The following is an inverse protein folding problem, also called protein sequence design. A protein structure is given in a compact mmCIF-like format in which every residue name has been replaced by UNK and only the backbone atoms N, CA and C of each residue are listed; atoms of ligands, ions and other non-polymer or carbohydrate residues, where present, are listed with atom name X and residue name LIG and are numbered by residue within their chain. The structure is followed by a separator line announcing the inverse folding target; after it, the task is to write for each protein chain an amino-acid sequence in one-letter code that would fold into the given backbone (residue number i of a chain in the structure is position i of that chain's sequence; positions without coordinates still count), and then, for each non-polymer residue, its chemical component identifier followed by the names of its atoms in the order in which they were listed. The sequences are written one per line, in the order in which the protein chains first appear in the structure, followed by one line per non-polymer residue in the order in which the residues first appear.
data_IF_166689322648
#
_entry.id   IF_166689322648
#
_cell.length_a   1.000
_cell.length_b   1.000
_cell.length_c   1.000
_cell.angle_alpha   90.00
_cell.angle_beta   90.00
_cell.angle_gamma   90.00
#
_symmetry.space_group_name_H-M   'P 1'
#
loop_
_entity.id
_entity.type
_entity.pdbx_description
1 polymer ?
#
# COMPACT_ATOMS: atom_id res chain seq x y z
N UNK A 1 -17.97 -32.15 -8.56
CA UNK A 1 -19.48 -32.21 -9.16
C UNK A 1 -19.85 -30.49 -9.54
N UNK A 2 -19.47 -30.62 -10.85
CA UNK A 2 -20.27 -28.94 -11.21
C UNK A 2 -20.99 -28.44 -10.13
N UNK A 3 -20.70 -27.61 -9.59
CA UNK A 3 -22.74 -26.90 -9.38
C UNK A 3 -22.76 -25.68 -10.27
N UNK A 4 -23.76 -25.58 -10.47
CA UNK A 4 -24.70 -24.43 -11.42
C UNK A 4 -23.60 -23.23 -11.42
N UNK A 5 -23.05 -22.63 -12.34
CA UNK A 5 -22.77 -21.16 -12.50
C UNK A 5 -23.68 -20.21 -13.14
N UNK A 6 -25.13 -19.39 -12.12
CA UNK A 6 -25.51 -18.65 -12.14
C UNK A 6 -25.46 -17.94 -13.61
N UNK A 7 -24.22 -17.37 -13.25
CA UNK A 7 -23.37 -16.21 -14.02
C UNK A 7 -22.49 -16.74 -15.11
N UNK A 8 -22.75 -18.04 -16.06
CA UNK A 8 -21.44 -18.90 -16.83
C UNK A 8 -21.69 -17.87 -17.70
N UNK A 9 -22.98 -17.42 -18.26
CA UNK A 9 -23.00 -16.65 -19.79
C UNK A 9 -21.84 -15.34 -19.68
N UNK A 10 -22.15 -14.24 -18.68
CA UNK A 10 -21.57 -13.19 -18.28
C UNK A 10 -20.00 -13.43 -17.89
N UNK A 11 -19.74 -14.57 -16.95
CA UNK A 11 -18.64 -14.76 -16.78
C UNK A 11 -17.58 -15.61 -18.27
N UNK A 12 -18.27 -15.77 -19.14
CA UNK A 12 -18.03 -16.04 -20.73
C UNK A 12 -17.71 -14.60 -21.13
N UNK A 13 -18.49 -13.84 -20.93
CA UNK A 13 -18.22 -12.69 -21.94
C UNK A 13 -17.08 -11.82 -20.97
N UNK A 14 -17.08 -11.63 -19.96
CA UNK A 14 -16.25 -10.72 -19.34
C UNK A 14 -14.72 -11.67 -19.60
N UNK A 15 -14.68 -13.02 -19.36
CA UNK A 15 -13.47 -13.54 -19.53
C UNK A 15 -12.53 -13.06 -21.26
N UNK A 16 -13.68 -13.82 -21.97
CA UNK A 16 -13.39 -13.42 -23.62
C UNK A 16 -12.96 -11.70 -24.03
N UNK A 17 -13.94 -11.00 -22.98
CA UNK A 17 -13.74 -9.39 -23.89
C UNK A 17 -12.04 -9.42 -22.94
N UNK A 18 -11.70 -9.35 -21.78
CA UNK A 18 -10.70 -8.81 -21.02
C UNK A 18 -9.41 -10.07 -21.69
N UNK A 19 -9.46 -10.83 -22.10
CA UNK A 19 -8.72 -11.61 -22.53
C UNK A 19 -8.63 -11.16 -23.88
N UNK A 20 -9.58 -10.41 -24.85
CA UNK A 20 -9.31 -9.83 -26.38
C UNK A 20 -9.05 -8.42 -26.20
N UNK A 21 -8.89 -7.86 -24.88
CA UNK A 21 -8.59 -6.78 -24.86
C UNK A 21 -7.40 -6.37 -24.59
N UNK A 22 -6.63 -5.18 -25.44
CA UNK A 22 -5.01 -4.33 -24.94
C UNK A 22 -5.66 -3.72 -24.25
N UNK A 23 -6.86 -2.84 -23.66
CA UNK A 23 -7.20 -2.07 -22.43
C UNK A 23 -6.55 -2.12 -21.77
N UNK A 24 -6.31 -2.87 -20.96
CA UNK A 24 -5.68 -2.63 -19.41
C UNK A 24 -3.90 -2.43 -19.75
N UNK A 25 -3.23 -3.04 -20.53
CA UNK A 25 -1.55 -2.86 -21.13
C UNK A 25 -1.63 -1.40 -21.24
N UNK A 26 -2.77 -0.85 -22.16
CA UNK A 26 -2.67 0.76 -22.53
C UNK A 26 -2.87 1.66 -21.55
N UNK A 27 -3.67 1.41 -20.82
CA UNK A 27 -3.84 2.05 -19.79
C UNK A 27 -2.50 2.16 -18.74
N UNK A 28 -2.05 0.74 -18.33
CA UNK A 28 -0.91 1.53 -17.65
C UNK A 28 0.37 1.76 -18.41
N UNK A 29 0.27 1.61 -19.64
CA UNK A 29 1.70 2.10 -20.33
C UNK A 29 1.75 3.64 -20.46
N UNK A 30 0.59 3.96 -20.68
CA UNK A 30 0.14 5.85 -20.52
C UNK A 30 0.26 6.20 -19.02
N UNK A 31 -0.07 4.83 -18.03
CA UNK A 31 -0.03 5.56 -16.43
C UNK A 31 1.69 5.84 -16.26
N UNK A 32 2.36 5.13 -16.79
CA UNK A 32 4.14 4.69 -16.58
C UNK A 32 5.01 5.36 -17.33
N UNK A 33 4.31 5.75 -18.76
CA UNK A 33 5.24 6.48 -19.69
C UNK A 33 4.91 7.96 -19.83
N UNK A 34 3.55 8.39 -19.33
CA UNK A 34 3.07 9.70 -19.99
C UNK A 34 3.09 10.44 -18.80
N UNK A 35 2.97 10.19 -17.47
CA UNK A 35 2.80 10.75 -16.16
C UNK A 35 3.55 11.14 -15.51
N UNK A 36 4.86 10.44 -15.51
CA UNK A 36 5.86 10.39 -15.03
C UNK A 36 5.31 9.31 -13.60
N UNK A 37 6.46 9.89 -12.81
CA UNK A 37 5.93 9.37 -10.95
C UNK A 37 4.58 10.22 -11.25
N UNK A 38 3.84 9.39 -10.45
CA UNK A 38 2.05 9.76 -9.96
C UNK A 38 2.64 9.85 -8.41
N UNK A 39 3.01 10.78 -7.70
CA UNK A 39 3.44 10.72 -6.46
C UNK A 39 2.69 11.48 -5.78
N UNK A 40 2.14 11.91 -4.82
CA UNK A 40 1.33 12.88 -4.32
C UNK A 40 1.68 14.02 -4.61
N UNK A 41 0.34 14.63 -4.82
CA UNK A 41 0.17 16.16 -4.66
C UNK A 41 1.44 16.72 -5.78
N UNK A 42 1.90 16.16 -7.06
CA UNK A 42 2.56 16.25 -8.40
C UNK A 42 1.68 16.51 -9.38
N UNK A 43 1.93 17.18 -10.04
CA UNK A 43 1.48 17.51 -11.50
C UNK A 43 1.01 16.19 -12.07
N UNK A 44 1.85 15.23 -12.35
CA UNK A 44 1.81 13.89 -12.56
C UNK A 44 0.82 12.95 -12.19
N UNK A 45 0.63 12.80 -11.06
CA UNK A 45 -1.14 12.81 -10.29
C UNK A 45 -1.78 13.00 -10.65
N UNK A 46 -2.37 14.80 -10.85
CA UNK A 46 -3.47 15.49 -11.18
C UNK A 46 -3.49 14.39 -12.62
N UNK A 47 -2.30 14.80 -13.45
CA UNK A 47 -2.90 14.12 -14.82
C UNK A 47 -3.82 12.60 -14.95
N UNK A 48 -3.08 11.65 -14.05
CA UNK A 48 -3.47 10.54 -13.94
C UNK A 48 -4.59 10.29 -13.62
N UNK A 49 -5.08 11.56 -12.20
CA UNK A 49 -6.45 11.04 -11.55
C UNK A 49 -7.66 11.76 -12.91
N UNK A 50 -7.62 12.67 -13.21
CA UNK A 50 -8.24 13.30 -14.90
C UNK A 50 -8.43 11.80 -15.90
N UNK A 51 -6.95 11.48 -16.08
CA UNK A 51 -7.32 10.45 -17.27
C UNK A 51 -7.80 9.55 -17.11
N UNK A 52 -8.05 8.84 -15.32
CA UNK A 52 -8.73 7.49 -14.87
C UNK A 52 -10.06 8.15 -14.66
N UNK A 53 -10.25 9.24 -14.61
CA UNK A 53 -12.13 9.86 -14.75
C UNK A 53 -12.35 9.88 -16.06
N UNK A 54 -11.66 10.40 -16.55
CA UNK A 54 -12.21 10.08 -18.31
C UNK A 54 -12.21 9.00 -19.10
N UNK A 55 -11.31 7.98 -18.20
CA UNK A 55 -11.78 6.34 -18.89
C UNK A 55 -13.32 6.01 -18.16
N UNK A 56 -13.53 6.40 -16.86
CA UNK A 56 -14.24 5.83 -16.31
C UNK A 56 -15.67 6.17 -16.92
N UNK A 57 -15.38 7.37 -17.24
CA UNK A 57 -16.79 8.43 -18.07
C UNK A 57 -17.22 7.61 -19.05
N UNK A 58 -15.92 7.25 -20.18
CA UNK A 58 -15.98 6.46 -21.52
C UNK A 58 -16.42 5.22 -20.96
N UNK A 59 -15.85 4.50 -20.22
CA UNK A 59 -16.98 2.84 -19.92
C UNK A 59 -18.61 3.03 -19.36
N UNK A 60 -18.36 4.37 -19.57
CA UNK A 60 -20.30 4.20 -19.25
C UNK A 60 -20.59 4.27 -17.61
N UNK A 61 -19.32 4.40 -17.08
CA UNK A 61 -20.07 4.59 -15.22
C UNK A 61 -20.51 5.89 -14.93
N UNK A 62 -21.26 5.74 -13.88
CA UNK A 62 -21.72 6.78 -13.03
C UNK A 62 -21.27 7.69 -12.05
N UNK A 63 -21.85 9.14 -11.39
CA UNK A 63 -21.34 9.76 -10.34
C UNK A 63 -19.91 9.53 -10.20
N UNK A 64 -19.29 10.16 -11.29
CA UNK A 64 -17.90 10.13 -11.47
C UNK A 64 -17.33 11.42 -11.32
N UNK A 65 -16.27 11.72 -10.59
CA UNK A 65 -15.43 13.07 -10.02
C UNK A 65 -14.34 12.36 -9.27
N UNK A 66 -13.74 13.53 -9.08
CA UNK A 66 -12.59 13.72 -8.26
C UNK A 66 -12.94 14.08 -6.70
N UNK A 67 -11.97 13.46 -6.18
CA UNK A 67 -12.41 14.39 -4.56
C UNK A 67 -10.97 15.25 -4.08
N UNK A 68 -10.95 16.09 -3.82
CA UNK A 68 -9.50 16.75 -3.37
C UNK A 68 -9.39 16.31 -2.11
N UNK A 69 -8.17 15.68 -1.63
CA UNK A 69 -7.50 15.35 -0.85
C UNK A 69 -6.64 15.98 -0.04
N UNK A 70 -6.49 17.56 1.00
CA UNK A 70 -5.97 18.71 0.86
C UNK A 70 -4.78 17.49 2.02
N UNK A 71 -3.74 18.00 2.71
CA UNK A 71 -2.63 16.85 3.24
C UNK A 71 -1.63 18.03 3.10
N UNK A 72 -0.75 17.27 4.80
CA UNK A 72 0.75 17.77 4.68
C UNK A 72 1.70 17.22 3.46
N UNK A 73 2.12 17.70 2.36
CA UNK A 73 3.29 16.85 1.70
C UNK A 73 4.14 17.00 1.58
N UNK A 74 5.10 16.45 1.19
CA UNK A 74 6.15 16.45 1.13
C UNK A 74 7.20 15.84 -0.30
N UNK A 75 8.07 17.27 -0.51
CA UNK A 75 9.10 17.14 -1.77
C UNK A 75 10.77 16.56 -1.78
N UNK A 76 11.33 15.49 -1.82
CA UNK A 76 12.57 15.20 -1.71
C UNK A 76 13.44 16.42 -2.75
N UNK A 77 14.20 16.75 -1.59
CA UNK A 77 15.67 17.71 -1.86
C UNK A 77 16.70 16.75 -2.04
N UNK A 78 17.66 17.73 -2.13
CA UNK A 78 19.15 16.97 -2.30
C UNK A 78 19.64 16.66 -1.36
N UNK A 79 20.66 14.88 -1.14
CA UNK A 79 20.61 14.72 0.25
C UNK A 79 21.99 13.59 -0.01
N UNK A 80 22.91 14.26 0.86
CA UNK A 80 24.37 13.98 0.63
C UNK A 80 24.49 13.42 2.08
N UNK A 81 25.27 11.91 2.05
CA UNK A 81 25.47 10.90 3.03
C UNK A 81 27.34 11.24 2.75
N UNK A 82 28.38 11.43 3.71
CA UNK A 82 29.51 12.14 4.13
C UNK A 82 29.68 10.70 5.22
N UNK A 83 30.82 9.80 4.91
CA UNK A 83 31.59 9.16 5.92
C UNK A 83 32.51 9.77 6.46
N UNK A 84 32.96 10.65 7.76
CA UNK A 84 33.47 11.64 7.94
C UNK A 84 34.70 10.81 8.83
N UNK A 85 34.41 9.55 9.08
CA UNK A 85 35.50 8.76 10.29
C UNK A 85 35.24 6.97 10.15
N UNK A 86 35.90 6.73 9.50
CA UNK A 86 37.50 6.78 9.61
C UNK A 86 37.78 6.93 8.44
N UNK A 87 37.33 6.97 7.34
CA UNK A 87 37.59 7.55 6.19
C UNK A 87 36.99 8.53 5.46
N UNK A 88 37.20 9.24 5.17
CA UNK A 88 36.30 10.37 3.85
C UNK A 88 35.71 9.49 2.47
N UNK A 89 34.58 9.33 2.54
CA UNK A 89 33.81 8.94 1.60
C UNK A 89 32.35 9.06 1.08
N UNK A 90 31.75 9.42 0.25
CA UNK A 90 30.15 9.67 -0.13
C UNK A 90 29.88 8.46 -0.75
N UNK A 91 28.70 8.31 0.03
CA UNK A 91 28.20 7.40 -0.10
C UNK A 91 26.69 7.58 -0.77
N UNK A 92 26.43 7.27 -1.89
CA UNK A 92 24.87 7.10 -2.43
C UNK A 92 23.68 7.06 -1.85
N UNK A 93 23.02 8.19 -1.86
CA UNK A 93 21.69 7.94 -1.00
C UNK A 93 20.26 8.82 -1.45
N UNK A 94 19.24 8.60 -0.63
CA UNK A 94 18.41 9.36 -1.29
C UNK A 94 17.36 9.85 0.33
N UNK A 95 16.60 10.94 0.31
CA UNK A 95 15.88 11.38 1.38
C UNK A 95 14.40 9.85 1.62
N UNK A 96 14.12 9.67 2.76
CA UNK A 96 12.50 8.81 2.99
C UNK A 96 11.43 9.85 2.56
N UNK A 97 10.58 9.88 1.74
CA UNK A 97 9.18 10.68 2.67
C UNK A 97 9.01 11.04 3.71
N UNK A 98 8.58 11.95 3.75
CA UNK A 98 8.20 12.40 5.24
C UNK A 98 9.84 13.05 5.78
N UNK A 99 10.70 12.64 5.40
CA UNK A 99 11.90 13.04 6.08
C UNK A 99 12.13 14.56 6.18
N UNK A 100 12.36 15.00 7.44
CA UNK A 100 12.66 16.91 7.44
C UNK A 100 13.85 17.08 7.23
N UNK A 101 14.07 18.44 6.51
CA UNK A 101 15.79 18.76 5.88
C UNK A 101 16.36 18.71 7.15
N UNK A 102 17.48 18.87 6.76
CA UNK A 102 18.83 17.99 7.64
C UNK A 102 19.63 18.45 7.91
N UNK A 103 20.97 18.84 8.54
CA UNK A 103 22.16 18.78 8.53
C UNK A 103 22.82 18.20 10.23
N UNK A 104 23.14 17.07 10.16
CA UNK A 104 23.86 16.33 11.22
C UNK A 104 24.86 15.76 11.08
N UNK A 105 25.52 15.62 11.81
CA UNK A 105 26.44 14.54 12.52
C UNK A 105 26.51 13.40 13.41
N UNK A 106 26.50 12.21 13.62
CA UNK A 106 26.67 11.23 14.24
C UNK A 106 26.78 9.58 13.93
N UNK A 107 27.20 8.95 15.27
CA UNK A 107 27.57 7.62 14.72
C UNK A 107 26.56 6.73 14.35
N UNK A 108 27.18 5.71 13.36
CA UNK A 108 26.48 4.76 12.67
C UNK A 108 26.16 3.43 14.27
N UNK A 109 25.09 3.19 14.10
CA UNK A 109 24.60 1.64 14.93
C UNK A 109 24.04 1.01 13.74
N UNK A 110 24.38 -0.33 13.80
CA UNK A 110 23.70 -1.40 13.01
C UNK A 110 23.15 -2.17 13.80
N UNK A 111 21.56 -2.34 13.05
CA UNK A 111 20.27 -2.79 14.03
C UNK A 111 19.87 -4.10 12.83
N UNK A 112 21.04 -4.70 11.93
CA UNK A 112 20.87 -5.96 11.27
C UNK A 112 19.47 -5.56 10.43
N UNK A 113 18.86 -6.62 10.29
CA UNK A 113 17.32 -6.57 9.78
C UNK A 113 16.17 -5.69 10.49
N UNK A 114 16.54 -5.26 11.75
CA UNK A 114 15.72 -4.58 12.45
C UNK A 114 14.40 -5.54 13.30
N UNK A 115 15.03 -6.19 14.17
CA UNK A 115 14.47 -7.47 14.84
C UNK A 115 13.51 -6.20 15.89
N UNK A 116 12.24 -6.29 16.13
CA UNK A 116 11.72 -5.68 17.28
C UNK A 116 12.55 -5.24 18.49
N UNK A 117 12.74 -6.56 19.19
CA UNK A 117 13.39 -6.89 20.40
C UNK A 117 14.90 -6.17 20.62
N UNK A 118 15.59 -6.15 19.21
CA UNK A 118 16.86 -5.70 19.11
C UNK A 118 16.99 -3.78 19.51
N UNK A 119 15.49 -3.24 19.39
CA UNK A 119 16.06 -1.82 19.68
C UNK A 119 15.33 -1.43 21.27
N UNK A 120 14.46 -2.48 22.04
CA UNK A 120 14.29 -2.32 23.42
C UNK A 120 15.71 -3.09 24.00
N UNK A 121 16.23 -4.20 23.72
CA UNK A 121 17.27 -4.80 24.57
C UNK A 121 18.54 -3.73 24.37
N UNK A 122 18.32 -3.06 23.23
CA UNK A 122 20.04 -2.01 22.44
C UNK A 122 20.19 -0.66 23.10
N UNK A 123 18.46 0.20 23.77
CA UNK A 123 18.16 1.32 23.41
C UNK A 123 19.49 2.03 24.14
N UNK A 124 20.24 1.81 24.73
CA UNK A 124 20.86 2.64 25.30
C UNK A 124 22.70 3.13 24.41
N UNK A 125 22.46 1.84 23.46
CA UNK A 125 23.22 1.77 22.25
C UNK A 125 22.89 2.74 21.09
N UNK A 126 21.73 2.85 21.11
CA UNK A 126 20.93 3.66 19.85
C UNK A 126 20.99 4.99 20.42
N UNK A 127 20.64 5.21 21.84
CA UNK A 127 20.49 6.50 21.94
C UNK A 127 21.67 7.52 21.64
N UNK A 128 21.57 8.47 20.64
CA UNK A 128 22.39 10.04 20.22
C UNK A 128 23.19 9.25 19.06
N UNK A 129 22.57 7.98 18.55
CA UNK A 129 23.20 7.41 17.03
C UNK A 129 22.22 7.44 16.21
N UNK A 130 22.81 7.36 14.87
CA UNK A 130 22.00 7.19 13.69
C UNK A 130 21.61 5.13 13.34
N UNK A 131 20.51 5.26 13.29
CA UNK A 131 20.36 3.62 13.28
C UNK A 131 20.37 3.01 11.49
N UNK A 132 20.79 1.99 11.16
CA UNK A 132 21.48 1.43 9.78
C UNK A 132 20.74 0.39 10.14
N UNK A 133 19.58 -0.23 9.20
CA UNK A 133 18.77 -1.43 9.28
C UNK A 133 18.22 -1.42 7.58
N UNK A 134 18.11 -2.92 7.67
CA UNK A 134 17.28 -2.91 6.26
C UNK A 134 16.20 -3.32 6.02
N UNK A 135 15.90 -3.28 4.57
CA UNK A 135 14.17 -3.35 4.13
C UNK A 135 13.76 -5.05 4.29
N UNK A 136 14.33 -5.93 4.82
CA UNK A 136 13.86 -7.30 4.95
C UNK A 136 12.67 -7.34 5.95
N UNK A 137 11.81 -7.92 5.96
CA UNK A 137 10.51 -7.86 6.42
C UNK A 137 10.11 -8.73 7.61
N UNK A 138 11.03 -9.67 7.71
CA UNK A 138 10.68 -10.62 8.80
C UNK A 138 12.19 -10.92 9.53
N UNK A 139 12.87 -9.82 10.02
CA UNK A 139 14.01 -9.76 11.12
C UNK A 139 14.23 -10.71 11.56
N UNK A 140 14.75 -11.74 11.89
CA UNK A 140 15.45 -12.61 13.36
C UNK A 140 14.40 -13.74 13.41
N UNK A 141 13.42 -13.48 14.84
CA UNK A 141 12.90 -14.28 14.90
C UNK A 141 11.27 -13.40 14.92
N UNK A 142 10.99 -13.05 14.39
CA UNK A 142 9.70 -12.23 13.79
C UNK A 142 8.83 -13.07 13.35
N UNK A 143 7.78 -13.18 13.68
CA UNK A 143 6.79 -13.97 13.45
C UNK A 143 5.84 -13.67 12.29
N UNK A 144 5.77 -11.50 12.12
CA UNK A 144 4.73 -11.23 11.22
C UNK A 144 5.89 -9.88 10.42
N UNK A 145 5.18 -9.48 9.81
CA UNK A 145 6.20 -8.75 8.66
C UNK A 145 6.52 -7.03 9.68
N UNK A 146 7.23 -6.98 9.77
CA UNK A 146 7.76 -5.80 10.37
C UNK A 146 8.17 -4.73 9.40
N UNK A 147 7.31 -3.55 9.25
CA UNK A 147 7.79 -2.66 8.38
C UNK A 147 8.19 -1.58 8.79
N UNK A 148 8.88 -0.38 7.64
CA UNK A 148 9.79 0.32 7.22
C UNK A 148 9.40 1.24 8.62
N UNK A 149 7.89 1.52 8.78
CA UNK A 149 7.73 2.64 9.72
C UNK A 149 7.74 2.56 10.93
N UNK A 150 7.53 1.19 11.40
CA UNK A 150 7.48 0.32 12.78
C UNK A 150 9.15 0.26 13.00
N UNK A 151 10.56 -0.02 12.13
CA UNK A 151 11.75 0.10 12.19
C UNK A 151 11.98 1.55 12.76
N UNK A 152 11.62 2.32 11.82
CA UNK A 152 11.54 3.84 11.90
C UNK A 152 11.69 4.38 13.38
N UNK A 153 9.91 4.07 13.48
CA UNK A 153 9.50 4.75 15.44
C UNK A 153 10.21 3.51 16.15
N UNK A 154 10.58 2.45 15.96
CA UNK A 154 11.32 1.95 16.84
C UNK A 154 12.56 2.41 17.35
N UNK A 155 13.23 3.05 16.12
CA UNK A 155 14.38 3.84 16.07
C UNK A 155 14.64 5.35 16.85
N UNK A 156 13.21 6.02 16.94
CA UNK A 156 13.09 7.23 17.12
C UNK A 156 12.27 6.89 18.53
N UNK A 157 12.26 5.93 18.94
CA UNK A 157 11.50 5.63 20.59
C UNK A 157 12.88 5.05 21.24
N UNK A 158 13.77 4.61 20.44
CA UNK A 158 14.99 4.23 21.04
C UNK A 158 16.38 5.31 21.64
N UNK A 159 15.57 6.62 20.73
CA UNK A 159 16.49 7.85 21.20
C UNK A 159 17.48 8.12 20.01
N UNK A 160 17.01 7.20 18.98
CA UNK A 160 17.73 7.66 17.55
C UNK A 160 17.71 9.11 16.79
N UNK A 161 19.00 9.70 16.32
CA UNK A 161 18.90 11.10 16.12
C UNK A 161 18.84 11.15 14.59
N UNK A 162 19.00 10.22 13.94
CA UNK A 162 18.81 9.64 12.03
C UNK A 162 18.43 8.61 11.85
N UNK A 163 18.00 7.93 11.03
CA UNK A 163 17.79 6.65 10.35
C UNK A 163 17.98 6.27 8.73
N UNK A 164 18.87 5.04 8.81
CA UNK A 164 18.95 4.43 7.23
C UNK A 164 18.57 3.33 7.41
N UNK A 165 17.87 3.21 6.06
CA UNK A 165 17.08 2.20 5.24
C UNK A 165 17.74 1.33 4.01
N UNK A 166 18.08 0.12 4.48
CA UNK A 166 19.21 -0.42 3.65
C UNK A 166 18.23 -1.12 2.40
N UNK A 167 18.27 -1.34 0.84
CA UNK A 167 17.62 -2.09 0.04
C UNK A 167 18.18 -3.66 0.76
N UNK A 168 17.55 -4.41 0.53
CA UNK A 168 17.75 -6.22 1.32
C UNK A 168 18.32 -6.72 0.16
N UNK A 169 17.82 -6.32 -1.08
CA UNK A 169 18.28 -7.28 -2.57
C UNK A 169 19.36 -6.57 -3.34
N UNK A 170 20.30 -7.38 -3.24
CA UNK A 170 21.28 -6.97 -3.97
C UNK A 170 20.83 -6.26 -5.26
N UNK A 171 21.79 -5.78 -6.10
CA UNK A 171 21.23 -5.29 -7.50
C UNK A 171 20.20 -4.37 -7.65
N UNK A 172 18.74 -4.34 -6.70
CA UNK A 172 17.62 -3.69 -6.95
C UNK A 172 17.72 -2.01 -6.43
N UNK A 173 19.10 -1.27 -6.33
CA UNK A 173 19.61 -0.13 -6.06
C UNK A 173 18.63 0.52 -4.64
N UNK A 174 18.25 1.91 -4.74
CA UNK A 174 18.24 2.22 -3.35
C UNK A 174 16.38 2.34 -3.21
N UNK A 175 16.36 2.12 -1.65
CA UNK A 175 15.00 1.78 -1.15
C UNK A 175 14.04 3.25 -1.46
N UNK A 176 13.35 2.99 -1.15
CA UNK A 176 12.68 4.11 -0.68
C UNK A 176 11.28 3.89 0.05
N UNK A 177 10.12 5.29 0.82
CA UNK A 177 9.09 5.23 1.22
C UNK A 177 8.42 5.83 2.17
N UNK A 178 7.09 6.10 2.83
CA UNK A 178 6.90 7.23 4.04
C UNK A 178 7.79 6.51 5.31
N UNK A 179 8.06 7.99 6.22
CA UNK A 179 8.41 7.60 7.24
C UNK A 179 7.99 8.66 8.47
N UNK A 180 6.83 8.84 7.92
CA UNK A 180 5.99 10.61 8.46
C UNK A 180 4.72 9.43 9.55
N UNK A 181 4.41 10.34 10.49
CA UNK A 181 3.03 9.73 11.09
C UNK A 181 2.51 10.94 11.42
N UNK A 182 1.41 11.28 10.20
CA UNK A 182 0.69 12.23 10.07
C UNK A 182 1.22 13.44 10.24
N UNK A 183 1.85 13.23 8.27
CA UNK A 183 2.87 14.72 8.57
C UNK A 183 4.45 14.30 8.47
N UNK A 184 5.25 15.24 8.89
CA UNK A 184 6.87 14.57 8.59
C UNK A 184 7.13 13.72 9.77
N UNK A 185 7.88 13.61 9.62
CA UNK A 185 9.09 12.51 10.53
C UNK A 185 9.71 13.36 11.48
N UNK A 186 10.13 12.85 12.77
CA UNK A 186 10.90 13.51 13.90
C UNK A 186 12.04 13.36 14.08
N UNK A 187 12.82 12.47 12.93
CA UNK A 187 14.27 12.91 12.53
C UNK A 187 14.55 11.80 11.34
N UNK A 188 15.65 12.26 10.58
CA UNK A 188 15.66 12.63 9.07
C UNK A 188 15.94 10.96 8.75
N UNK A 189 15.42 10.65 7.95
CA UNK A 189 15.59 9.65 7.05
C UNK A 189 16.29 9.13 6.01
N UNK A 190 17.06 7.86 5.17
CA UNK A 190 17.60 8.55 4.27
C UNK A 190 17.65 7.04 3.60
N UNK A 191 17.40 6.61 1.84
CA UNK A 191 17.35 5.24 1.74
C UNK A 191 18.10 4.92 0.94
N UNK A 192 19.05 3.72 0.93
CA UNK A 192 20.27 3.24 -0.05
C UNK A 192 20.03 1.75 -0.65
N UNK A 193 21.30 1.78 -1.47
CA UNK A 193 21.44 0.58 -1.94
C UNK A 193 22.26 -0.52 -1.02
N UNK A 194 21.66 -2.14 -1.49
CA UNK A 194 22.33 -2.95 -1.04
C UNK A 194 24.03 -2.52 -0.51
N UNK A 195 24.32 -2.45 -1.76
CA UNK A 195 25.50 -2.78 -1.96
C UNK A 195 26.67 -1.36 -0.82
N UNK A 196 25.94 -0.36 -1.18
CA UNK A 196 26.45 0.90 -0.26
C UNK A 196 25.79 0.72 1.32
N UNK A 197 24.82 0.42 1.69
CA UNK A 197 24.60 -0.62 3.19
C UNK A 197 25.09 -1.83 3.61
N UNK A 198 25.81 -2.93 2.88
CA UNK A 198 27.23 -3.10 3.20
C UNK A 198 28.42 -2.97 3.13
N UNK A 199 28.43 -2.15 2.40
CA UNK A 199 29.48 -1.54 3.11
C UNK A 199 29.73 -0.73 4.10
N UNK A 200 29.01 0.07 4.27
CA UNK A 200 29.25 0.74 5.49
C UNK A 200 28.80 -0.54 6.92
N UNK A 201 28.51 -1.74 6.83
CA UNK A 201 28.41 -2.60 7.78
C UNK A 201 29.80 -3.25 8.00
N UNK A 202 30.60 -3.02 6.67
CA UNK A 202 32.38 -3.84 6.61
C UNK A 202 32.99 -2.86 7.54
N UNK A 203 32.74 -1.65 7.10
CA UNK A 203 33.18 -0.74 7.93
C UNK A 203 32.90 -0.17 9.40
N UNK A 204 32.22 -0.60 10.02
CA UNK A 204 31.43 -0.75 11.36
C UNK A 204 32.13 -1.90 11.69
N UNK A 205 32.12 -2.86 11.41
CA UNK A 205 33.19 -3.96 11.90
C UNK A 205 34.36 -4.43 11.71
N UNK A 206 35.32 -3.52 10.78
CA UNK A 206 36.16 -3.47 11.04
C UNK A 206 36.76 -2.29 12.07
N UNK A 207 35.95 -1.37 12.17
CA UNK A 207 36.77 -0.12 12.77
C UNK A 207 36.03 -0.13 13.90
N UNK A 208 34.83 -0.62 14.00
CA UNK A 208 34.14 -0.62 15.65
C UNK A 208 33.17 1.19 15.20
N UNK A 209 34.21 2.34 15.31
CA UNK A 209 33.16 3.33 15.00
C UNK A 209 33.12 3.87 13.90
N UNK A 210 31.88 4.58 12.77
CA UNK A 210 31.79 5.29 11.67
C UNK A 210 30.72 6.62 11.89
N UNK A 211 31.49 7.75 11.99
CA UNK A 211 30.56 8.32 11.54
C UNK A 211 30.23 9.41 10.32
N UNK A 212 29.20 9.64 10.21
CA UNK A 212 28.94 10.47 8.83
C UNK A 212 28.03 11.60 9.37
N UNK A 213 28.54 12.62 8.30
CA UNK A 213 27.49 13.55 8.27
C UNK A 213 26.67 13.47 7.30
N UNK A 214 24.82 13.70 7.51
CA UNK A 214 24.07 13.58 6.54
C UNK A 214 22.96 15.16 6.55
N UNK A 215 23.24 15.74 4.92
CA UNK A 215 22.66 16.92 5.00
C UNK A 215 21.62 16.79 3.95
N UNK A 216 20.33 17.61 3.89
CA UNK A 216 19.07 17.46 3.11
C UNK A 216 18.45 18.63 3.10
N UNK A 217 18.11 18.69 1.99
CA UNK A 217 16.82 20.35 1.33
C UNK A 217 15.59 20.09 0.86
N UNK A 218 14.93 18.34 2.05
CA UNK A 218 13.63 17.89 1.65
C UNK A 218 12.82 19.49 2.19
N UNK A 219 11.78 19.78 1.34
CA UNK A 219 10.34 20.55 1.75
C UNK A 219 9.05 19.74 2.33
N UNK A 220 8.92 20.38 3.14
CA UNK A 220 7.06 19.80 3.91
C UNK A 220 6.22 20.96 3.86
N UNK A 221 5.09 20.81 2.81
CA UNK A 221 4.09 21.94 2.27
C UNK A 221 2.78 21.28 2.64
N UNK A 222 2.09 22.32 2.74
CA UNK A 222 0.55 21.67 2.34
C UNK A 222 0.35 22.03 0.75
N UNK A 223 -0.08 20.21 0.13
CA UNK A 223 -0.18 19.73 -0.97
C UNK A 223 -2.05 19.10 -0.99
N UNK A 224 -2.43 19.12 -2.42
CA UNK A 224 -3.87 19.02 -2.57
C UNK A 224 -3.43 17.50 -3.70
N UNK A 225 -4.09 16.20 -2.99
CA UNK A 225 -4.60 15.15 -3.92
C UNK A 225 -5.32 14.67 -4.58
N UNK A 226 -5.72 13.80 -5.60
CA UNK A 226 -7.73 13.56 -5.65
C UNK A 226 -7.31 11.66 -5.37
N UNK A 227 -8.53 11.93 -4.92
CA UNK A 227 -9.36 10.57 -4.86
C UNK A 227 -10.24 10.17 -6.43
N UNK A 228 -10.40 9.28 -6.91
CA UNK A 228 -11.46 9.24 -8.38
C UNK A 228 -12.27 8.38 -8.13
N UNK A 229 -13.45 8.27 -8.28
CA UNK A 229 -15.00 7.30 -7.59
C UNK A 229 -15.62 7.81 -9.24
N UNK A 230 -15.97 6.34 -9.28
CA UNK A 230 -17.03 6.27 -10.25
C UNK A 230 -17.97 5.35 -9.78
N UNK A 231 -19.49 5.25 -9.91
CA UNK A 231 -20.28 4.40 -9.49
C UNK A 231 -21.01 3.37 -11.02
N UNK A 232 -21.21 2.13 -10.89
CA UNK A 232 -22.10 1.60 -11.46
C UNK A 232 -23.28 1.73 -10.69
N UNK A 233 -23.97 2.01 -11.09
CA UNK A 233 -25.46 2.03 -10.39
C UNK A 233 -26.75 1.04 -10.25
N UNK A 234 -26.73 0.58 -8.91
CA UNK A 234 -27.93 -0.40 -8.59
C UNK A 234 -29.08 -0.10 -8.73
N UNK A 235 -29.76 -1.11 -8.80
CA UNK A 235 -31.25 -1.37 -9.00
C UNK A 235 -32.45 -1.40 -8.41
N UNK A 236 -32.04 -2.12 -6.95
CA UNK A 236 -32.46 -2.62 -6.09
C UNK A 236 -32.25 -2.05 -4.94
N UNK A 237 -31.02 -2.06 -4.21
CA UNK A 237 -30.80 -1.80 -2.82
C UNK A 237 -29.99 -0.38 -2.98
N UNK A 238 -29.70 0.14 -1.78
CA UNK A 238 -28.45 1.07 -1.36
C UNK A 238 -27.55 0.90 -0.84
N UNK A 239 -27.11 -0.66 -0.91
CA UNK A 239 -25.90 -0.80 -0.89
C UNK A 239 -24.98 -0.77 -1.87
N UNK A 240 -23.49 -0.74 -1.17
CA UNK A 240 -22.71 -0.76 -2.50
C UNK A 240 -21.40 -1.83 -1.93
N UNK A 241 -20.94 -2.54 -2.94
CA UNK A 241 -19.72 -3.37 -3.38
C UNK A 241 -18.49 -3.01 -4.06
N UNK A 242 -17.60 -2.41 -3.49
CA UNK A 242 -16.36 -1.30 -3.57
C UNK A 242 -15.22 -2.46 -4.09
N UNK A 243 -14.78 -2.20 -5.24
CA UNK A 243 -13.52 -2.30 -5.73
C UNK A 243 -12.44 -1.04 -5.89
N UNK A 244 -11.17 -1.27 -5.14
CA UNK A 244 -10.32 -0.19 -5.26
C UNK A 244 -9.27 -0.17 -5.26
N UNK A 245 -8.03 0.69 -5.33
CA UNK A 245 -6.62 0.82 -5.37
C UNK A 245 -6.15 1.86 -5.13
N UNK A 246 -4.93 1.69 -4.89
CA UNK A 246 -4.16 3.67 -4.80
C UNK A 246 -4.06 3.42 -6.20
N UNK A 247 -3.72 4.99 -6.83
CA UNK A 247 -2.96 4.78 -8.08
C UNK A 247 -1.60 5.94 -7.75
N UNK A 248 -1.24 6.76 -6.81
CA UNK A 248 -0.01 7.37 -6.61
C UNK A 248 1.20 6.02 -6.07
N UNK A 249 2.50 6.49 -6.50
CA UNK A 249 3.27 5.47 -6.56
C UNK A 249 4.74 6.16 -6.14
N UNK A 250 5.56 5.60 -5.49
CA UNK A 250 6.76 6.85 -5.06
C UNK A 250 7.39 7.77 -6.12
N UNK A 251 7.94 8.74 -5.77
CA UNK A 251 8.37 10.27 -6.25
C UNK A 251 9.34 9.25 -7.38
N UNK A 252 10.49 8.29 -7.28
CA UNK A 252 12.05 7.44 -8.03
C UNK A 252 11.07 6.69 -8.63
N UNK A 253 10.09 6.12 -9.06
CA UNK A 253 9.48 5.11 -9.84
C UNK A 253 8.46 4.69 -10.57
N UNK A 254 8.03 4.79 -11.43
CA UNK A 254 6.94 4.43 -12.31
C UNK A 254 5.80 3.74 -11.83
N UNK A 255 5.90 3.29 -10.28
CA UNK A 255 5.13 2.33 -9.44
C UNK A 255 4.49 1.51 -10.66
N UNK A 256 4.73 0.98 -11.17
CA UNK A 256 4.18 -0.12 -12.59
C UNK A 256 3.43 -0.88 -11.93
N UNK A 257 4.18 -1.66 -11.45
CA UNK A 257 3.49 -2.93 -9.91
C UNK A 257 2.76 -2.45 -9.01
N UNK A 258 3.63 -1.03 -8.08
CA UNK A 258 2.57 -0.91 -7.23
C UNK A 258 2.42 0.73 -7.33
N UNK A 259 1.49 0.91 -7.39
CA UNK A 259 0.28 0.13 -7.72
C UNK A 259 -0.27 0.05 -8.90
N UNK A 260 0.30 0.63 -10.05
CA UNK A 260 -0.72 0.92 -11.28
C UNK A 260 -1.33 -0.30 -11.88
N UNK A 261 -0.61 -1.39 -12.02
CA UNK A 261 -1.08 -2.81 -12.05
C UNK A 261 -2.24 -3.16 -11.35
N UNK A 262 -2.39 -2.81 -10.33
CA UNK A 262 -4.18 -3.09 -9.27
C UNK A 262 -4.69 -1.86 -10.02
N UNK A 263 -4.77 -0.65 -10.13
CA UNK A 263 -5.79 0.28 -10.54
C UNK A 263 -5.99 0.06 -12.04
N UNK A 264 -5.28 -0.26 -12.83
CA UNK A 264 -5.82 -0.75 -14.33
C UNK A 264 -6.51 -2.14 -14.57
N UNK A 265 -6.56 -2.98 -13.57
CA UNK A 265 -7.34 -3.68 -13.00
C UNK A 265 -8.65 -3.60 -13.00
N UNK A 266 -8.67 -2.54 -11.54
CA UNK A 266 -10.04 -2.15 -11.21
C UNK A 266 -10.70 -1.43 -12.39
N UNK A 267 -9.75 -0.52 -12.96
CA UNK A 267 -10.62 -0.06 -14.48
C UNK A 267 -11.26 -1.12 -15.39
N UNK A 268 -10.53 -2.15 -15.57
CA UNK A 268 -10.81 -3.14 -16.79
C UNK A 268 -11.94 -3.82 -15.75
N UNK A 269 -11.93 -3.76 -14.69
CA UNK A 269 -13.19 -4.67 -14.26
C UNK A 269 -14.48 -3.81 -14.01
N UNK A 270 -14.07 -2.45 -13.78
CA UNK A 270 -15.03 -1.12 -14.50
C UNK A 270 -15.59 -1.23 -15.36
N UNK A 271 -15.26 -1.51 -16.46
CA UNK A 271 -15.40 -1.51 -17.78
C UNK A 271 -16.38 -3.17 -18.23
N UNK A 272 -15.64 -3.80 -18.05
CA UNK A 272 -16.46 -5.08 -18.42
C UNK A 272 -17.80 -5.53 -17.53
N UNK A 273 -18.03 -4.66 -16.26
CA UNK A 273 -19.04 -4.61 -15.35
C UNK A 273 -20.44 -3.76 -15.81
N UNK A 274 -19.53 -2.50 -16.43
CA UNK A 274 -20.47 -1.93 -17.31
C UNK A 274 -21.39 -2.31 -18.15
N UNK A 275 -20.30 -2.76 -18.89
CA UNK A 275 -21.23 -3.57 -20.56
C UNK A 275 -21.54 -5.14 -20.39
N UNK A 276 -21.59 -5.58 -19.28
CA UNK A 276 -22.22 -7.04 -19.38
C UNK A 276 -23.04 -6.96 -17.97
N UNK A 277 -22.74 -6.55 -16.97
CA UNK A 277 -23.85 -6.69 -15.94
C UNK A 277 -24.18 -4.91 -15.57
N UNK A 278 -24.69 -4.37 -16.35
CA UNK A 278 -25.68 -3.19 -16.09
C UNK A 278 -26.44 -3.03 -15.05
N UNK A 279 -27.32 -4.13 -14.57
CA UNK A 279 -28.50 -3.95 -13.98
C UNK A 279 -28.47 -4.89 -12.47
N UNK A 280 -27.22 -4.99 -12.37
CA UNK A 280 -26.60 -5.68 -10.78
C UNK A 280 -27.71 -4.77 -9.46
N UNK A 281 -28.49 -5.92 -8.49
CA UNK A 281 -29.48 -5.10 -7.07
C UNK A 281 -28.23 -4.33 -6.58
N UNK A 282 -27.14 -4.32 -5.95
CA UNK A 282 -26.20 -3.59 -5.51
C UNK A 282 -25.09 -2.50 -6.47
N UNK A 283 -24.90 -1.12 -5.69
CA UNK A 283 -24.17 -0.24 -6.44
C UNK A 283 -22.91 -0.71 -6.72
N UNK A 284 -21.64 -0.97 -8.14
CA UNK A 284 -20.68 -0.96 -7.58
C UNK A 284 -19.76 0.05 -8.08
N UNK A 285 -19.15 0.27 -6.22
CA UNK A 285 -18.36 1.67 -6.87
C UNK A 285 -16.38 0.82 -6.81
N UNK A 286 -16.57 1.73 -7.36
CA UNK A 286 -14.86 2.31 -8.27
C UNK A 286 -14.04 3.37 -7.55
N UNK A 287 -13.30 2.84 -6.93
CA UNK A 287 -12.00 4.31 -5.86
C UNK A 287 -10.85 4.09 -5.99
N UNK A 288 -10.13 4.87 -6.73
CA UNK A 288 -8.63 4.40 -6.85
C UNK A 288 -8.37 6.15 -5.81
N UNK A 289 -7.55 5.44 -5.11
CA UNK A 289 -6.87 6.54 -3.67
C UNK A 289 -5.65 7.12 -4.31
N UNK A 290 -5.67 8.32 -4.16
CA UNK A 290 -4.32 8.97 -3.34
C UNK A 290 -3.85 9.28 -2.33
N UNK A 291 -2.05 9.35 -2.63
CA UNK A 291 -1.28 9.75 -1.23
C UNK A 291 -1.46 8.06 -0.04
N UNK A 292 -1.47 6.95 -1.06
CA UNK A 292 -1.49 5.65 -0.20
C UNK A 292 -0.13 5.47 0.37
N UNK A 293 0.99 5.95 -0.21
CA UNK A 293 2.20 5.69 -0.31
C UNK A 293 2.93 6.09 0.89
N UNK A 294 2.83 7.27 1.48
CA UNK A 294 2.53 7.71 2.53
C UNK A 294 2.38 7.99 3.30
N UNK A 295 1.24 7.41 3.97
CA UNK A 295 0.05 7.20 4.88
C UNK A 295 -1.70 6.87 4.76
N UNK A 296 -1.70 6.24 4.09
CA UNK A 296 -3.04 6.00 3.45
C UNK A 296 -4.07 7.55 3.72
N UNK A 297 -3.65 8.42 3.06
CA UNK A 297 -4.13 9.65 3.26
C UNK A 297 -5.95 9.60 2.55
N UNK A 298 -5.91 9.37 1.71
CA UNK A 298 -6.67 9.45 0.46
C UNK A 298 -8.08 8.95 0.98
N UNK A 299 -7.85 7.39 0.97
CA UNK A 299 -9.04 6.79 1.80
C UNK A 299 -9.25 6.63 3.35
N UNK A 300 -8.42 7.46 3.90
CA UNK A 300 -8.51 7.63 5.24
C UNK A 300 -9.68 8.74 5.47
N UNK A 301 -9.41 9.98 4.67
CA UNK A 301 -10.26 10.98 4.50
C UNK A 301 -11.67 10.45 4.06
N UNK A 302 -11.55 9.59 2.58
CA UNK A 302 -12.74 9.27 2.11
C UNK A 302 -13.89 8.56 3.19
N UNK A 303 -12.88 8.23 4.40
CA UNK A 303 -13.68 6.82 5.13
C UNK A 303 -14.40 8.34 6.59
N UNK A 304 -13.31 9.46 6.72
CA UNK A 304 -14.47 10.34 7.45
C UNK A 304 -15.54 10.94 7.11
N UNK A 305 -15.12 11.35 5.46
CA UNK A 305 -16.12 12.29 5.52
C UNK A 305 -17.42 11.52 5.07
N UNK A 306 -16.95 10.38 4.65
CA UNK A 306 -18.69 8.75 3.83
C UNK A 306 -18.92 8.20 5.51
N UNK A 307 -18.76 8.79 6.49
CA UNK A 307 -18.82 8.08 7.29
C UNK A 307 -20.47 7.67 7.94
N UNK A 308 -21.35 8.24 7.12
CA UNK A 308 -22.90 7.65 7.09
C UNK A 308 -22.87 6.94 5.82
N UNK A 309 -22.26 6.41 5.26
CA UNK A 309 -22.18 5.79 3.56
C UNK A 309 -21.35 4.45 4.28
N UNK A 310 -21.25 3.98 5.50
CA UNK A 310 -20.19 3.32 5.73
C UNK A 310 -21.20 1.68 5.60
N UNK A 311 -21.83 1.89 6.86
CA UNK A 311 -23.20 0.65 7.13
C UNK A 311 -23.61 0.44 5.32
N UNK A 312 -24.04 0.88 4.69
CA UNK A 312 -23.88 0.12 2.80
C UNK A 312 -22.69 -0.45 2.62
N UNK A 313 -21.75 -0.07 2.50
CA UNK A 313 -20.28 -0.56 2.42
C UNK A 313 -20.88 -2.25 2.50
N UNK A 314 -21.15 -3.06 1.95
CA UNK A 314 -21.53 -4.70 2.26
C UNK A 314 -19.72 -5.51 2.37
N UNK A 315 -18.85 -4.93 1.12
CA UNK A 315 -17.68 -5.33 1.29
C UNK A 315 -16.72 -4.68 0.47
N UNK A 316 -15.73 -3.94 0.69
CA UNK A 316 -14.25 -3.70 -0.33
C UNK A 316 -13.12 -4.38 -0.38
N UNK A 317 -12.96 -4.51 -1.47
CA UNK A 317 -11.94 -5.36 -1.91
C UNK A 317 -10.80 -4.72 -2.63
N UNK A 318 -9.78 -4.49 -1.92
CA UNK A 318 -8.86 -3.72 -2.43
C UNK A 318 -7.71 -4.57 -3.49
N UNK A 319 -7.13 -3.86 -3.97
CA UNK A 319 -6.52 -4.64 -5.92
C UNK A 319 -5.45 -3.75 -5.40
N UNK A 320 -4.76 -3.16 -4.51
CA UNK A 320 -3.04 -3.35 -4.39
C UNK A 320 -2.05 -4.23 -4.88
N UNK A 321 -0.96 -3.91 -5.53
CA UNK A 321 -0.17 -4.80 -6.82
C UNK A 321 -0.79 -5.67 -6.88
N UNK A 322 -2.46 -5.87 -7.24
CA UNK A 322 -3.13 -7.14 -8.17
C UNK A 322 -2.39 -7.54 -9.13
N UNK A 323 -2.52 -6.82 -10.08
CA UNK A 323 -1.95 -7.06 -10.93
C UNK A 323 -0.68 -7.48 -11.43
N UNK A 324 0.30 -7.34 -10.26
CA UNK A 324 1.81 -8.17 -10.49
C UNK A 324 2.11 -8.90 -9.50
N UNK A 325 0.66 -9.31 -8.39
CA UNK A 325 1.36 -10.48 -7.19
C UNK A 325 0.60 -11.85 -7.88
N UNK A 326 1.19 -13.05 -8.20
CA UNK A 326 0.85 -14.37 -8.07
C UNK A 326 1.04 -15.25 -7.32
N UNK A 327 0.23 -16.38 -6.76
CA UNK A 327 -1.18 -16.39 -7.30
C UNK A 327 -1.97 -15.26 -6.95
N UNK A 328 -3.45 -15.01 -7.33
CA UNK A 328 -4.13 -14.49 -6.72
C UNK A 328 -5.34 -14.70 -6.43
N UNK A 329 -4.98 -14.63 -4.71
CA UNK A 329 -5.68 -15.16 -3.45
C UNK A 329 -6.25 -14.40 -2.80
N UNK A 330 -7.58 -14.47 -2.23
CA UNK A 330 -8.09 -12.97 -1.19
C UNK A 330 -7.86 -13.63 -0.23
N UNK A 331 -7.50 -12.55 0.50
CA UNK A 331 -6.95 -12.42 2.09
C UNK A 331 -8.04 -11.07 2.71
N UNK A 332 -9.00 -12.07 3.29
CA UNK A 332 -9.87 -11.27 4.22
C UNK A 332 -9.16 -10.76 5.79
N UNK A 333 -9.64 -9.52 6.21
CA UNK A 333 -8.97 -8.84 7.12
C UNK A 333 -10.38 -9.30 8.42
N UNK A 334 -10.39 -10.70 8.48
CA UNK A 334 -10.55 -11.86 9.47
C UNK A 334 -12.11 -11.87 9.55
N UNK A 335 -12.51 -12.09 8.50
CA UNK A 335 -13.97 -12.15 7.99
C UNK A 335 -14.47 -14.05 7.38
N UNK A 336 -13.83 -14.66 9.11
CA UNK A 336 -14.11 -16.21 8.67
C UNK A 336 -15.45 -16.65 7.55
N UNK A 337 -16.58 -16.23 8.40
CA UNK A 337 -17.65 -16.48 7.93
C UNK A 337 -18.11 -16.45 6.43
N UNK A 338 -17.26 -15.50 5.24
CA UNK A 338 -17.13 -15.12 3.95
C UNK A 338 -16.22 -16.07 3.39
N UNK A 339 -15.61 -17.12 4.12
CA UNK A 339 -14.54 -18.32 3.93
C UNK A 339 -15.64 -19.30 2.83
N UNK A 340 -16.51 -19.87 3.63
CA UNK A 340 -17.28 -20.61 2.62
C UNK A 340 -17.73 -20.53 1.54
N UNK A 341 -18.64 -19.11 1.07
CA UNK A 341 -18.97 -18.69 0.40
C UNK A 341 -18.04 -18.39 -0.55
N UNK A 342 -17.02 -18.10 -0.46
CA UNK A 342 -15.44 -17.92 -1.47
C UNK A 342 -15.14 -19.16 -1.73
N UNK A 343 -15.25 -20.06 -1.14
CA UNK A 343 -15.10 -21.55 -1.93
C UNK A 343 -16.06 -22.01 -2.49
N UNK A 344 -17.14 -21.69 -2.61
CA UNK A 344 -18.20 -22.07 -3.13
C UNK A 344 -18.13 -21.31 -4.64
N UNK A 345 -17.98 -20.14 -4.94
CA UNK A 345 -17.79 -18.99 -5.94
C UNK A 345 -16.81 -19.70 -6.28
N UNK A 346 -14.99 -19.99 -5.68
CA UNK A 346 -13.83 -20.67 -6.75
C UNK A 346 -14.69 -21.90 -7.56
N UNK A 347 -15.34 -22.86 -6.68
CA UNK A 347 -15.81 -23.93 -7.43
C UNK A 347 -16.55 -23.60 -8.60
N UNK A 348 -17.92 -22.69 -8.27
CA UNK A 348 -18.77 -22.17 -9.48
C UNK A 348 -17.69 -21.41 -10.58
N UNK A 349 -16.73 -20.29 -10.42
CA UNK A 349 -16.24 -19.80 -11.05
C UNK A 349 -15.13 -20.90 -11.95
N UNK A 350 -15.41 -21.64 -11.70
CA UNK A 350 -13.73 -22.78 -12.21
C UNK A 350 -12.64 -22.18 -12.34
N UNK A 351 -12.24 -21.04 -11.16
CA UNK A 351 -11.34 -20.16 -11.14
C UNK A 351 -10.71 -20.68 -9.64
N UNK A 352 -9.12 -21.12 -10.09
CA UNK A 352 -8.49 -21.35 -8.46
C UNK A 352 -7.62 -20.25 -7.72
N UNK A 353 -8.15 -19.68 -6.36
CA UNK A 353 -7.54 -19.11 -5.75
C UNK A 353 -7.74 -19.05 -4.14
N UNK A 354 -6.65 -19.38 -3.77
CA UNK A 354 -6.51 -19.48 -2.19
C UNK A 354 -7.51 -18.00 -1.39
N UNK A 355 -8.19 -18.91 -0.16
CA UNK A 355 -9.03 -18.17 0.95
C UNK A 355 -8.01 -17.86 2.20
N UNK A 356 -7.48 -16.83 2.71
CA UNK A 356 -6.96 -16.53 4.21
C UNK A 356 -7.55 -15.63 4.65
N UNK A 357 -6.86 -15.24 6.05
CA UNK A 357 -7.72 -13.77 7.13
C UNK A 357 -5.65 -13.53 7.31
N UNK A 358 -6.13 -12.26 7.63
CA UNK A 358 -4.35 -11.56 7.87
C UNK A 358 -5.10 -9.83 8.08
N UNK A 359 -4.86 -9.74 9.00
CA UNK A 359 -4.84 -7.96 8.86
C UNK A 359 -3.69 -7.30 8.55
N UNK A 360 -3.90 -6.34 7.90
CA UNK A 360 -2.73 -5.64 7.50
C UNK A 360 -2.93 -4.24 7.14
N UNK A 361 -2.16 -3.41 7.99
CA UNK A 361 -2.21 -2.00 8.26
C UNK A 361 -1.71 -0.97 7.32
N UNK A 362 -1.24 -1.84 6.30
CA UNK A 362 -0.68 -0.53 4.92
C UNK A 362 -1.41 -1.10 3.54
N UNK A 363 -2.38 -0.90 3.39
CA UNK A 363 -2.82 -0.40 2.30
C UNK A 363 -4.68 0.04 2.53
N UNK A 364 -5.12 0.58 1.84
CA UNK A 364 -6.41 1.13 1.82
C UNK A 364 -7.48 0.82 2.53
N UNK A 365 -7.69 -0.64 2.44
CA UNK A 365 -8.35 -0.92 3.00
C UNK A 365 -8.40 -1.07 4.84
N UNK A 366 -7.13 -1.11 5.40
CA UNK A 366 -7.48 -0.84 6.50
C UNK A 366 -7.99 0.68 7.58
N UNK A 367 -8.18 1.77 6.66
CA UNK A 367 -9.21 2.65 7.31
C UNK A 367 -10.45 2.73 7.48
N UNK A 368 -11.07 1.45 5.87
CA UNK A 368 -12.23 0.96 6.31
C UNK A 368 -12.39 -0.11 7.10
N UNK A 369 -11.69 -1.26 7.46
CA UNK A 369 -10.99 -2.21 8.60
C UNK A 369 -11.06 -1.39 9.92
N UNK A 370 -10.79 -0.40 10.33
CA UNK A 370 -10.74 0.39 11.51
C UNK A 370 -12.27 1.00 11.65
N UNK A 371 -13.05 1.63 11.08
CA UNK A 371 -14.42 1.95 10.49
C UNK A 371 -15.13 0.52 11.05
N UNK A 372 -14.73 -0.92 10.90
CA UNK A 372 -15.44 -1.83 10.97
C UNK A 372 -16.01 -2.37 9.74
N UNK A 373 -15.84 -1.66 8.65
CA UNK A 373 -16.44 -2.42 6.84
C UNK A 373 -15.54 -3.91 6.70
N UNK A 374 -16.15 -4.94 6.03
CA UNK A 374 -16.15 -5.62 5.78
C UNK A 374 -15.14 -6.20 4.49
N UNK A 375 -13.78 -6.21 4.64
CA UNK A 375 -12.75 -5.89 3.62
C UNK A 375 -11.92 -7.12 3.71
N UNK A 376 -11.42 -6.96 2.25
CA UNK A 376 -10.18 -8.18 2.06
C UNK A 376 -9.32 -7.64 0.62
N UNK A 377 -8.55 -7.95 0.30
CA UNK A 377 -7.71 -7.95 -1.38
C UNK A 377 -7.25 -9.02 -1.62
N UNK A 378 -7.22 -8.91 -2.85
CA UNK A 378 -6.46 -9.89 -3.99
C UNK A 378 -4.57 -9.88 -3.31
N UNK A 379 -3.94 -11.06 -2.82
CA UNK A 379 -3.16 -11.26 -2.57
C UNK A 379 -1.75 -12.24 -2.89
N UNK A 380 -1.20 -12.74 -2.14
CA UNK A 380 -0.41 -14.32 -2.19
C UNK A 380 -0.65 -14.66 -0.76
N UNK A 381 -1.07 -15.63 -0.36
CA UNK A 381 -1.38 -16.42 0.53
C UNK A 381 0.50 -17.37 0.78
N UNK A 382 0.75 -17.66 -0.19
CA UNK A 382 1.83 -18.36 -0.24
C UNK A 382 3.49 -17.57 -0.23
N UNK A 383 3.22 -15.93 -0.47
CA UNK A 383 4.02 -14.93 -0.84
C UNK A 383 5.40 -15.00 0.43
N UNK A 384 6.78 -15.56 0.43
CA UNK A 384 7.55 -16.17 1.58
C UNK A 384 8.35 -14.64 1.48
N UNK A 385 8.75 -14.23 -0.09
CA UNK A 385 9.49 -12.98 -0.47
C UNK A 385 9.05 -11.58 -0.70
N UNK A 386 10.22 -10.26 -0.09
CA UNK A 386 9.49 -9.35 0.27
C UNK A 386 9.25 -8.59 -1.13
N UNK A 387 9.09 -7.12 -1.12
CA UNK A 387 8.41 -6.03 -2.50
C UNK A 387 9.02 -6.46 -3.69
N UNK A 388 10.02 -7.27 -4.08
CA UNK A 388 10.56 -6.87 -4.90
C UNK A 388 11.24 -6.06 -5.67
N UNK A 389 11.14 -5.34 -6.31
CA UNK A 389 11.30 -4.41 -7.28
C UNK A 389 10.43 -2.82 -6.78
N UNK A 390 9.39 -3.51 -5.76
CA UNK A 390 8.48 -2.19 -4.96
C UNK A 390 9.27 -1.55 -4.45
N UNK A 391 8.53 0.05 -4.42
CA UNK A 391 9.76 1.01 -3.96
C UNK A 391 11.15 1.18 -4.22
N UNK A 392 11.24 1.23 -5.18
CA UNK A 392 12.42 0.99 -5.82
C UNK A 392 12.56 1.96 -7.27
N UNK A 393 13.66 2.46 -7.87
CA UNK A 393 13.54 2.97 -9.26
C UNK A 393 13.58 2.18 -10.27
N UNK A 394 13.37 1.07 -10.08
CA UNK A 394 13.49 -0.23 -10.58
C UNK A 394 11.56 -0.88 -10.89
N UNK A 395 10.64 -0.53 -10.11
CA UNK A 395 9.10 -0.76 -10.48
C UNK A 395 8.85 -0.07 -11.70
N UNK A 396 9.32 -0.66 -13.09
CA UNK A 396 8.81 -0.06 -14.05
C UNK A 396 8.40 -1.12 -14.69
N UNK A 397 7.33 -0.48 -16.06
CA UNK A 397 6.63 -1.34 -17.20
C UNK A 397 6.65 -2.88 -17.58
N UNK A 398 7.99 -2.89 -17.93
CA UNK A 398 8.58 -4.04 -17.95
C UNK A 398 8.18 -5.37 -16.85
N UNK A 399 8.40 -5.11 -16.00
CA UNK A 399 8.10 -6.01 -14.56
C UNK A 399 6.32 -6.38 -14.43
N UNK A 400 5.48 -5.47 -15.13
CA UNK A 400 4.16 -6.14 -15.25
C UNK A 400 3.81 -6.98 -16.15
N UNK A 401 3.60 -7.93 -16.34
CA UNK A 401 2.80 -8.61 -17.19
C UNK A 401 1.06 -9.02 -17.41
N UNK A 402 0.84 -8.41 -18.44
CA UNK A 402 -0.53 -8.61 -18.70
C UNK A 402 -1.62 -9.58 -18.85
N UNK A 403 -0.99 -11.05 -18.21
CA UNK A 403 -1.98 -12.09 -18.01
C UNK A 403 -1.93 -11.73 -16.38
N UNK A 404 -1.05 -11.41 -15.68
CA UNK A 404 -1.04 -10.67 -14.32
C UNK A 404 -2.37 -9.95 -13.93
N UNK A 405 -2.29 -8.78 -15.12
CA UNK A 405 -3.33 -7.78 -15.14
C UNK A 405 -4.96 -8.66 -15.65
N UNK A 406 -4.64 -9.14 -16.40
CA UNK A 406 -6.52 -9.81 -17.01
C UNK A 406 -6.69 -10.67 -16.13
N UNK A 407 -5.59 -11.40 -14.95
CA UNK A 407 -6.56 -12.43 -14.16
C UNK A 407 -6.71 -11.46 -12.65
N UNK A 408 -6.31 -10.90 -12.49
CA UNK A 408 -7.08 -9.39 -11.36
C UNK A 408 -8.30 -8.99 -11.88
N UNK A 409 -8.09 -8.77 -13.33
CA UNK A 409 -9.49 -7.78 -13.40
C UNK A 409 -10.58 -8.70 -13.79
N UNK A 410 -10.70 -9.54 -14.27
CA UNK A 410 -11.74 -11.25 -14.36
C UNK A 410 -11.61 -11.85 -13.03
N UNK A 411 -10.75 -11.66 -12.10
CA UNK A 411 -11.02 -12.50 -10.78
C UNK A 411 -12.17 -11.44 -10.05
N UNK A 412 -11.28 -10.15 -9.92
CA UNK A 412 -12.06 -9.04 -9.05
C UNK A 412 -13.96 -8.38 -9.91
N UNK A 413 -14.05 -8.33 -11.33
CA UNK A 413 -15.33 -8.28 -11.73
C UNK A 413 -16.59 -9.25 -11.45
N UNK A 414 -15.65 -10.74 -11.71
CA UNK A 414 -16.56 -11.86 -11.32
C UNK A 414 -16.90 -12.21 -10.13
N UNK A 415 -16.37 -11.79 -8.87
CA UNK A 415 -16.45 -11.91 -7.03
C UNK A 415 -17.34 -10.56 -7.19
N UNK A 416 -17.25 -9.03 -7.60
CA UNK A 416 -17.98 -8.27 -7.33
C UNK A 416 -19.74 -8.37 -8.14
N UNK A 417 -19.48 -9.16 -9.60
CA UNK A 417 -21.13 -9.20 -10.14
C UNK A 417 -21.58 -10.20 -8.70
N UNK A 418 -20.59 -11.51 -8.46
CA UNK A 418 -21.65 -12.42 -7.17
C UNK A 418 -21.82 -11.61 -6.11
N UNK A 419 -20.87 -11.05 -5.35
CA UNK A 419 -21.54 -9.83 -4.17
C UNK A 419 -22.49 -8.63 -4.49
N UNK A 420 -22.60 -8.30 -5.75
CA UNK A 420 -23.74 -6.96 -5.64
C UNK A 420 -24.92 -8.28 -5.93
N UNK A 421 -24.94 -8.86 -6.70
CA UNK A 421 -25.89 -10.01 -7.12
C UNK A 421 -26.63 -10.36 -6.08
N UNK A 422 -25.93 -10.85 -5.12
CA UNK A 422 -26.71 -11.65 -3.22
C UNK A 422 -27.29 -11.03 -2.81
N UNK A 423 -28.68 -11.31 -2.84
CA UNK A 423 -29.79 -10.95 -1.83
C UNK A 423 -29.16 -10.98 -0.75
N UNK A 424 -28.86 -11.36 -0.16
CA UNK A 424 -28.66 -11.64 2.18
C UNK A 424 -26.81 -11.69 1.95
N UNK A 425 -26.72 -10.55 1.92
CA UNK A 425 -24.88 -10.15 2.36
C UNK A 425 -24.95 -11.19 4.30
N UNK A 426 -23.82 -12.20 4.18
CA UNK A 426 -23.60 -13.19 5.10
C UNK A 426 -23.12 -12.01 6.77
N UNK A 427 -22.17 -11.12 5.92
CA UNK A 427 -21.63 -10.21 7.57
C UNK A 427 -22.19 -9.11 7.52
N UNK A 428 -21.73 -8.23 8.73
CA UNK A 428 -21.95 -6.73 8.60
C UNK A 428 -21.37 -6.10 9.25
N UNK A 429 -21.15 -4.56 9.69
CA UNK A 429 -19.98 -3.47 9.74
C UNK A 429 -19.72 -4.01 11.34
N UNK A 430 -18.33 -4.20 11.46
CA UNK A 430 -18.31 -4.38 13.02
C UNK A 430 -18.74 -2.96 13.94
N UNK A 431 -18.74 -3.49 15.47
CA UNK A 431 -18.54 -2.49 16.11
C UNK A 431 -17.37 -1.88 16.31
N UNK A 432 -17.05 -0.54 16.69
CA UNK A 432 -15.72 -0.36 17.34
C UNK A 432 -15.02 -1.17 18.16
N UNK A 433 -15.53 -1.70 19.14
CA UNK A 433 -14.96 -3.18 20.16
C UNK A 433 -14.97 -3.96 19.49
N UNK A 434 -15.56 -4.47 18.41
CA UNK A 434 -15.01 -5.62 17.90
C UNK A 434 -14.00 -5.16 17.10
N UNK A 435 -13.47 -4.59 16.66
CA UNK A 435 -12.54 -3.98 15.58
C UNK A 435 -11.66 -3.76 16.86
N UNK A 436 -11.67 -3.34 18.12
CA UNK A 436 -10.32 -3.44 18.87
C UNK A 436 -10.72 -4.68 19.83
N UNK A 437 -11.01 -5.89 19.76
CA UNK A 437 -10.92 -6.95 20.57
C UNK A 437 -10.18 -7.41 19.55
N UNK A 438 -10.48 -7.42 18.15
CA UNK A 438 -9.64 -8.07 16.95
C UNK A 438 -8.02 -8.00 16.70
N UNK A 439 -7.77 -6.72 16.96
CA UNK A 439 -6.62 -5.82 17.47
C UNK A 439 -5.90 -6.19 18.74
N UNK A 440 -6.58 -6.55 19.57
CA UNK A 440 -6.03 -7.11 20.92
C UNK A 440 -5.59 -8.61 20.67
N UNK A 441 -6.18 -9.65 19.75
CA UNK A 441 -5.79 -10.66 19.68
C UNK A 441 -3.62 -10.91 19.63
N UNK A 442 -3.59 -12.36 20.10
CA UNK A 442 -2.00 -12.61 20.24
C UNK A 442 -1.41 -12.13 18.84
N UNK A 443 -2.22 -12.16 17.99
CA UNK A 443 -1.45 -12.32 16.45
C UNK A 443 -1.03 -10.88 16.32
N UNK A 444 -1.99 -9.46 16.66
CA UNK A 444 -1.72 -7.88 16.72
C UNK A 444 -1.62 -7.13 17.33
N UNK A 445 -1.59 -7.74 18.58
CA UNK A 445 -1.45 -7.21 20.26
C UNK A 445 -0.33 -6.53 20.60
N UNK A 446 0.97 -7.00 19.82
CA UNK A 446 2.38 -6.50 19.68
C UNK A 446 2.72 -5.26 19.04
N UNK A 447 2.31 -5.64 17.56
CA UNK A 447 1.72 -4.24 16.78
C UNK A 447 1.02 -3.22 17.07
N UNK A 448 -0.05 -3.55 17.46
CA UNK A 448 -0.72 -2.32 17.97
C UNK A 448 0.22 -1.68 19.63
N UNK A 449 0.03 -2.67 20.46
CA UNK A 449 1.17 -1.98 21.58
C UNK A 449 2.29 -0.43 21.09
N UNK A 450 3.24 -1.39 19.81
CA UNK A 450 4.15 -0.05 19.50
C UNK A 450 3.21 0.81 18.87
N UNK A 451 2.08 0.85 17.95
CA UNK A 451 1.50 1.92 17.55
C UNK A 451 1.24 3.07 18.67
N UNK A 452 0.44 2.39 19.92
CA UNK A 452 -0.02 2.97 20.87
C UNK A 452 1.20 4.16 21.57
N UNK A 453 2.25 3.46 21.32
CA UNK A 453 3.13 3.65 22.27
C UNK A 453 3.84 5.17 21.51
N UNK A 454 3.90 4.81 19.78
CA UNK A 454 4.42 5.76 18.73
C UNK A 454 3.52 6.72 19.14
N UNK A 455 1.99 6.52 19.13
CA UNK A 455 1.49 8.17 19.36
C UNK A 455 1.55 9.00 20.12
N UNK A 456 1.43 7.95 21.23
CA UNK A 456 1.76 8.79 22.60
C UNK A 456 2.89 9.49 22.84
N UNK A 457 4.17 9.01 21.87
CA UNK A 457 5.39 9.71 21.77
C UNK A 457 5.15 11.18 20.74
N UNK A 458 4.67 11.08 20.00
CA UNK A 458 4.06 12.52 18.67
C UNK A 458 3.55 12.80 19.50
N UNK A 459 2.36 12.56 20.33
CA UNK A 459 1.48 13.86 21.10
C UNK A 459 1.93 14.39 21.67
N UNK A 460 3.14 13.74 22.85
CA UNK A 460 3.97 14.44 23.63
C UNK A 460 4.91 15.18 23.07
N UNK A 461 5.33 15.13 21.98
CA UNK A 461 6.35 15.87 21.73
C UNK A 461 5.67 17.18 20.64
N UNK A 462 4.79 16.89 20.21
CA UNK A 462 3.62 18.12 19.26
C UNK A 462 3.35 19.18 20.31
N UNK A 463 2.95 18.35 21.63
CA UNK A 463 2.23 19.08 22.56
C UNK A 463 0.66 19.08 22.78
N UNK A 464 0.10 18.04 22.50
CA UNK A 464 -1.33 17.56 21.60
C UNK A 464 -1.70 16.70 23.43
#
# INVERSE_FOLDING_TARGET
MNRHNPFLAIDQQIIGDVYTSTEPMNNLTILCDQFGSRFGGTPGEKQAAEFMRDKLITYGLSNVRLEEVPYIGWRRGEAHLEVISPIHKEIPCISLPHSPAANLEGDLIDMGAGDPADFETRSAEISGKIVLTTSEMRPGKAQRWIHRNEKYGRSLLAGAIGFIFVNHYPGYGVVTGGIGHNGAGLIPGIGMAYEDGMFLRRLIQRHGTVRVRFTSTDKIEPMVSWNVLADLPGQQTDEIVMLGCHYDGHDISQGAADPASGTVAVLEAARVLARYAPALPCTVRFALWGVEEIGLIGSSQYVANHEAELDKIRFYLNMDMAGAINPKDIVLNEWPELEPLLRQWQEEMAWPFGVGQSVNAHSDHYPFLMAGVPTGGIGNLTRRTGRGYGHTPYDTLDKVDMMSVREAAVLAARLALRMADMTRWPVQRRSRDMVQALLDSPAYREEMAFWQALDAFYRQVRGE
#
